data_IF_977851399806
#
_entry.id   IF_977851399806
#
_cell.length_a   1.000
_cell.length_b   1.000
_cell.length_c   1.000
_cell.angle_alpha   90.00
_cell.angle_beta   90.00
_cell.angle_gamma   90.00
#
_symmetry.space_group_name_H-M   'P 1'
#
loop_
_entity.id
_entity.type
_entity.pdbx_description
1 polymer ?
#
# COMPACT_ATOMS: atom_id res chain seq x y z
N UNK A 1 0.03 23.28 -25.57
CA UNK A 1 -0.01 23.46 -24.46
C UNK A 1 1.35 22.82 -23.96
N UNK A 2 2.11 23.45 -23.19
CA UNK A 2 2.89 22.53 -22.36
C UNK A 2 2.30 21.25 -21.77
N UNK A 3 2.45 19.81 -21.70
CA UNK A 3 1.93 19.17 -20.94
C UNK A 3 2.39 18.91 -19.55
N UNK A 4 3.54 19.13 -19.29
CA UNK A 4 4.12 19.02 -18.34
C UNK A 4 5.08 20.11 -17.62
N UNK A 5 5.39 20.61 -16.50
CA UNK A 5 6.05 21.79 -15.88
C UNK A 5 7.44 21.41 -16.39
N UNK A 6 8.29 22.96 -16.01
CA UNK A 6 9.49 22.53 -16.31
C UNK A 6 9.99 22.05 -15.79
N UNK A 7 9.98 21.93 -14.24
CA UNK A 7 10.68 21.05 -13.34
C UNK A 7 10.71 19.58 -13.29
N UNK A 8 9.56 18.73 -13.83
CA UNK A 8 9.07 17.35 -14.29
C UNK A 8 9.89 17.55 -15.29
N UNK A 9 9.73 18.48 -16.67
CA UNK A 9 10.53 18.35 -17.56
C UNK A 9 12.60 18.10 -16.85
N UNK A 10 13.11 18.91 -16.12
CA UNK A 10 14.12 18.81 -15.87
C UNK A 10 14.37 17.49 -15.21
N UNK A 11 13.49 17.33 -14.17
CA UNK A 11 13.38 15.92 -13.49
C UNK A 11 13.56 14.78 -14.31
N UNK A 12 12.73 14.39 -15.51
CA UNK A 12 12.56 13.70 -16.69
C UNK A 12 14.17 13.14 -17.55
N UNK A 13 14.83 14.43 -17.18
CA UNK A 13 15.88 14.72 -18.32
C UNK A 13 17.03 13.71 -17.95
N UNK A 14 16.84 13.91 -16.22
CA UNK A 14 17.74 12.89 -15.80
C UNK A 14 17.91 11.32 -15.67
N UNK A 15 16.25 11.23 -16.32
CA UNK A 15 15.66 9.36 -16.66
C UNK A 15 16.44 9.17 -17.75
N UNK A 16 17.33 7.96 -18.04
CA UNK A 16 17.38 7.14 -19.15
C UNK A 16 16.08 6.10 -19.28
N UNK A 17 15.43 6.75 -20.45
CA UNK A 17 14.12 5.93 -20.80
C UNK A 17 14.08 4.44 -21.11
N UNK A 18 15.29 4.15 -22.10
CA UNK A 18 15.80 2.88 -22.47
C UNK A 18 16.49 2.21 -21.44
N UNK A 19 17.43 2.96 -20.43
CA UNK A 19 18.02 1.91 -18.87
C UNK A 19 16.79 1.53 -18.41
N UNK A 20 17.15 0.34 -17.81
CA UNK A 20 16.50 -0.54 -16.29
C UNK A 20 17.30 -0.25 -15.63
N UNK A 21 16.90 0.59 -14.70
CA UNK A 21 17.60 0.74 -13.12
C UNK A 21 17.61 -0.74 -12.40
N UNK A 22 18.60 -1.18 -11.36
CA UNK A 22 18.57 -2.02 -10.08
C UNK A 22 17.59 -1.51 -9.13
N UNK A 23 16.85 -2.03 -8.37
CA UNK A 23 15.71 -1.31 -7.66
C UNK A 23 16.41 0.14 -6.61
N UNK A 24 17.57 -0.24 -6.08
CA UNK A 24 18.59 0.40 -5.03
C UNK A 24 18.72 2.05 -6.18
N UNK A 25 19.21 1.94 -7.04
CA UNK A 25 19.11 2.96 -8.07
C UNK A 25 18.40 3.94 -8.60
N UNK A 26 17.14 3.16 -8.81
CA UNK A 26 15.50 3.23 -9.23
C UNK A 26 15.59 4.55 -8.26
N UNK A 27 14.99 3.71 -6.90
CA UNK A 27 14.85 4.69 -5.48
C UNK A 27 15.67 5.85 -5.01
N UNK A 28 17.09 5.62 -5.28
CA UNK A 28 18.19 6.78 -4.55
C UNK A 28 17.47 8.03 -6.49
N UNK A 29 17.50 7.39 -6.96
CA UNK A 29 17.02 8.67 -8.31
C UNK A 29 15.66 8.96 -8.01
N UNK A 30 14.59 8.44 -7.56
CA UNK A 30 13.31 8.77 -7.08
C UNK A 30 13.13 9.94 -6.48
N UNK A 31 13.90 9.64 -5.62
CA UNK A 31 14.53 11.06 -4.29
C UNK A 31 15.04 12.18 -5.21
N UNK A 32 16.41 12.37 -5.67
CA UNK A 32 17.04 13.30 -6.73
C UNK A 32 16.15 13.63 -7.73
N UNK A 33 14.91 13.43 -8.12
CA UNK A 33 14.18 13.02 -9.06
C UNK A 33 12.74 14.31 -8.99
N UNK A 34 12.46 13.98 -7.17
CA UNK A 34 11.49 14.25 -6.80
C UNK A 34 11.66 16.14 -6.87
N UNK A 35 10.62 16.94 -8.24
CA UNK A 35 10.40 18.18 -8.21
C UNK A 35 9.69 19.16 -7.36
N UNK A 36 8.81 17.83 -5.80
CA UNK A 36 7.79 19.02 -4.75
C UNK A 36 8.77 19.02 -4.02
N UNK A 37 8.20 20.64 -3.31
CA UNK A 37 8.47 21.38 -1.83
C UNK A 37 8.42 20.19 -1.06
N UNK A 38 7.18 19.32 -1.17
CA UNK A 38 6.85 18.44 0.11
C UNK A 38 7.24 17.16 -0.13
N UNK A 39 7.13 16.53 1.32
CA UNK A 39 7.76 14.82 1.53
C UNK A 39 6.54 14.19 0.67
N UNK A 40 7.50 13.84 -0.36
CA UNK A 40 6.28 13.32 -1.86
C UNK A 40 6.36 11.61 -1.45
N UNK A 41 5.51 10.82 -1.66
CA UNK A 41 5.20 9.57 -1.56
C UNK A 41 6.36 8.85 -2.25
N UNK A 42 7.09 8.02 -2.30
CA UNK A 42 7.83 6.76 -3.27
C UNK A 42 6.48 5.96 -3.88
N UNK A 43 6.25 5.55 -4.55
CA UNK A 43 5.38 4.59 -5.16
C UNK A 43 6.00 3.71 -6.41
N UNK A 44 5.14 2.27 -6.03
CA UNK A 44 5.90 1.46 -6.84
C UNK A 44 4.59 0.81 -8.10
N UNK A 45 4.97 0.73 -8.98
CA UNK A 45 3.86 0.40 -9.87
C UNK A 45 4.08 -1.14 -10.54
N UNK A 46 3.53 -2.27 -10.28
CA UNK A 46 4.40 -3.48 -11.08
C UNK A 46 2.99 -3.69 -11.79
N UNK A 47 3.36 -4.00 -13.28
CA UNK A 47 2.65 -5.01 -13.89
C UNK A 47 2.48 -6.70 -14.50
N UNK A 48 1.97 -7.38 -13.53
CA UNK A 48 1.65 -8.45 -13.64
C UNK A 48 1.34 -9.48 -14.90
N UNK A 49 1.95 -10.15 -14.98
CA UNK A 49 1.06 -11.67 -16.42
C UNK A 49 -0.09 -12.43 -15.74
N UNK A 50 -0.77 -11.63 -14.90
CA UNK A 50 -2.24 -12.61 -14.50
C UNK A 50 -3.48 -11.89 -15.32
N UNK A 51 -4.20 -12.67 -15.44
CA UNK A 51 -5.46 -12.36 -15.92
C UNK A 51 -6.71 -11.55 -14.69
N UNK A 52 -6.90 -10.75 -14.42
CA UNK A 52 -7.58 -10.29 -13.30
C UNK A 52 -9.28 -10.50 -13.54
N UNK A 53 -9.63 -10.96 -14.88
CA UNK A 53 -11.10 -11.72 -14.91
C UNK A 53 -11.25 -12.56 -14.09
N UNK A 54 -10.08 -13.27 -14.24
CA UNK A 54 -10.16 -14.89 -13.56
C UNK A 54 -9.84 -15.02 -12.47
N UNK A 55 -11.04 -15.40 -11.58
CA UNK A 55 -10.58 -15.52 -9.87
C UNK A 55 -9.59 -16.08 -9.23
N UNK A 56 -9.10 -17.57 -10.24
CA UNK A 56 -7.72 -18.41 -9.84
C UNK A 56 -6.37 -17.17 -10.07
N UNK A 57 -6.80 -15.94 -10.79
CA UNK A 57 -5.50 -14.74 -11.33
C UNK A 57 -5.45 -13.96 -10.09
N UNK A 58 -6.24 -13.93 -9.52
CA UNK A 58 -6.53 -12.08 -8.82
C UNK A 58 -5.45 -12.41 -7.81
N UNK A 59 -4.68 -11.38 -7.51
CA UNK A 59 -3.07 -11.32 -7.06
C UNK A 59 -4.05 -10.56 -5.92
N UNK A 60 -3.83 -10.50 -4.46
CA UNK A 60 -4.07 -9.51 -3.22
C UNK A 60 -3.53 -10.24 -1.94
N UNK A 61 -2.81 -9.63 -1.40
CA UNK A 61 -1.27 -9.64 -0.60
C UNK A 61 -2.05 -7.99 0.46
N UNK A 62 -1.42 -9.01 1.61
CA UNK A 62 -0.89 -7.67 2.17
C UNK A 62 0.48 -7.73 2.60
N UNK A 63 1.39 -6.59 3.61
CA UNK A 63 2.88 -7.23 3.44
C UNK A 63 2.88 -5.78 4.78
N UNK A 64 3.86 -6.38 5.58
CA UNK A 64 4.34 -5.05 6.78
C UNK A 64 5.82 -4.28 6.31
N UNK A 65 5.69 -3.60 5.92
CA UNK A 65 6.69 -2.79 6.06
C UNK A 65 7.97 -2.59 6.42
N UNK A 66 9.07 -3.07 6.48
CA UNK A 66 9.98 -2.98 7.69
C UNK A 66 10.49 -1.54 8.50
N UNK A 67 10.55 -0.76 7.90
CA UNK A 67 10.19 0.31 8.26
C UNK A 67 9.06 1.70 8.07
N UNK A 68 8.09 0.69 7.49
CA UNK A 68 6.26 1.01 7.49
C UNK A 68 6.86 2.49 6.54
N UNK A 69 6.05 3.21 5.79
CA UNK A 69 4.94 4.16 5.02
C UNK A 69 5.52 5.53 5.22
N UNK A 70 5.67 6.01 6.46
CA UNK A 70 5.82 7.60 6.88
C UNK A 70 4.66 7.85 7.29
N UNK A 71 3.53 7.76 6.75
CA UNK A 71 2.42 7.98 7.30
C UNK A 71 1.80 7.48 8.68
N UNK A 72 1.45 8.26 9.48
CA UNK A 72 0.35 7.80 10.49
C UNK A 72 -1.11 7.45 10.56
N UNK A 73 -0.72 6.19 9.82
CA UNK A 73 -2.65 5.76 9.63
C UNK A 73 -3.41 5.90 10.88
N UNK A 74 -5.12 6.67 10.63
CA UNK A 74 -5.65 6.57 11.87
C UNK A 74 -6.47 5.48 11.49
N UNK A 75 -6.52 4.99 12.61
CA UNK A 75 -6.94 3.42 12.56
C UNK A 75 -8.51 3.46 13.49
N UNK A 76 -9.85 3.46 13.22
CA UNK A 76 -11.16 2.92 13.56
C UNK A 76 -11.11 1.76 14.00
N UNK A 77 -11.24 1.57 14.96
CA UNK A 77 -11.68 -0.29 15.93
C UNK A 77 -13.23 -0.29 15.71
N UNK A 78 -13.94 -0.79 15.67
CA UNK A 78 -15.26 -1.80 16.03
C UNK A 78 -15.23 -2.96 17.05
N UNK A 79 -15.12 -2.66 18.59
CA UNK A 79 -15.14 -3.15 19.10
C UNK A 79 -16.10 -3.07 20.54
N UNK A 80 -16.44 -4.21 21.28
CA UNK A 80 -16.96 -3.62 22.32
C UNK A 80 -16.24 -4.48 23.79
N UNK A 81 -16.82 -4.08 24.87
CA UNK A 81 -16.07 -5.08 26.25
C UNK A 81 -14.36 -4.55 25.76
N UNK A 82 -13.70 -6.23 26.32
CA UNK A 82 -12.39 -5.90 26.82
C UNK A 82 -11.62 -5.90 25.36
N UNK A 83 -12.12 -6.00 24.39
CA UNK A 83 -11.79 -5.79 23.01
C UNK A 83 -11.68 -4.17 22.81
N UNK A 84 -12.07 -3.54 23.14
CA UNK A 84 -12.21 -1.86 23.15
C UNK A 84 -11.04 -1.39 23.80
N UNK A 85 -11.38 -1.84 24.97
CA UNK A 85 -10.29 -1.66 26.05
C UNK A 85 -8.70 -2.14 25.66
N UNK A 86 -8.62 -3.15 25.03
CA UNK A 86 -7.29 -3.54 24.42
C UNK A 86 -7.43 -2.54 23.09
N UNK A 87 -7.60 -2.37 21.92
CA UNK A 87 -7.50 -1.44 21.13
C UNK A 87 -7.16 0.45 21.03
N UNK A 88 -8.14 0.77 22.60
CA UNK A 88 -7.30 1.56 23.27
C UNK A 88 -6.09 1.79 23.49
N UNK A 89 -5.52 0.50 24.18
CA UNK A 89 -4.28 0.30 24.80
C UNK A 89 -3.58 -0.09 24.07
N UNK A 90 -4.33 -0.29 22.68
CA UNK A 90 -2.77 -0.23 21.12
C UNK A 90 -2.44 0.92 20.48
N UNK A 91 -3.43 2.34 21.31
CA UNK A 91 -3.57 3.23 20.27
C UNK A 91 -4.35 3.54 18.90
N UNK A 92 -5.24 2.71 19.05
CA UNK A 92 -6.32 3.26 18.42
C UNK A 92 -6.68 4.70 18.02
N UNK A 93 -7.12 5.39 16.84
CA UNK A 93 -7.71 6.78 17.53
C UNK A 93 -9.40 6.85 17.29
N UNK A 94 -10.01 6.09 16.91
CA UNK A 94 -11.53 5.81 17.01
C UNK A 94 -11.89 4.16 17.44
N UNK A 95 -12.57 4.47 18.94
CA UNK A 95 -13.13 2.87 19.08
C UNK A 95 -14.52 3.25 19.52
N UNK A 96 -15.45 2.17 18.88
CA UNK A 96 -16.48 2.35 19.44
C UNK A 96 -17.57 1.09 18.49
N UNK A 97 -18.83 1.64 18.75
CA UNK A 97 -19.69 0.45 17.95
C UNK A 97 -20.91 0.53 17.58
N UNK A 98 -21.81 1.14 18.27
CA UNK A 98 -23.32 1.24 17.67
C UNK A 98 -23.07 2.50 16.99
N UNK A 99 -22.60 3.52 18.06
CA UNK A 99 -22.39 4.88 18.08
C UNK A 99 -21.59 5.31 17.08
N UNK A 100 -20.41 4.79 17.10
CA UNK A 100 -19.44 4.85 15.47
C UNK A 100 -20.33 4.35 14.07
N UNK A 101 -21.01 3.64 13.98
CA UNK A 101 -21.74 2.84 12.96
C UNK A 101 -22.89 3.99 12.75
N UNK A 102 -23.55 4.83 13.38
CA UNK A 102 -24.80 5.54 13.40
C UNK A 102 -23.73 7.50 12.59
N UNK A 103 -22.81 7.48 13.25
CA UNK A 103 -21.51 8.42 12.75
C UNK A 103 -21.54 8.14 11.55
N UNK A 104 -20.90 7.35 11.02
CA UNK A 104 -20.55 6.48 9.64
C UNK A 104 -21.04 6.52 8.58
N UNK A 105 -22.45 6.62 8.99
CA UNK A 105 -24.03 6.02 8.44
C UNK A 105 -24.44 7.58 7.91
N UNK A 106 -23.90 8.68 8.66
CA UNK A 106 -24.11 10.35 8.55
C UNK A 106 -23.27 10.23 7.49
N UNK A 107 -22.34 9.78 7.15
CA UNK A 107 -20.80 10.11 6.21
C UNK A 107 -19.65 10.68 6.47
N UNK A 108 -19.65 10.29 8.14
CA UNK A 108 -18.27 10.66 8.71
C UNK A 108 -17.35 9.59 8.11
N UNK A 109 -15.96 10.14 7.95
CA UNK A 109 -14.95 9.06 7.37
C UNK A 109 -13.70 9.23 7.43
N UNK A 110 -13.40 10.19 8.51
CA UNK A 110 -11.98 10.65 8.78
C UNK A 110 -11.07 9.63 9.36
N UNK A 111 -10.72 8.92 8.66
CA UNK A 111 -9.65 7.68 9.15
C UNK A 111 -9.34 6.59 7.91
N UNK A 112 -8.23 6.47 8.19
CA UNK A 112 -7.58 6.09 7.03
C UNK A 112 -7.52 4.03 7.00
N UNK A 113 -7.91 3.45 7.87
CA UNK A 113 -8.25 2.31 7.97
C UNK A 113 -9.43 1.66 9.01
N UNK A 114 -10.24 0.99 9.26
CA UNK A 114 -10.63 0.14 9.91
C UNK A 114 -11.01 -1.24 9.92
N UNK A 115 -11.04 -1.34 11.30
CA UNK A 115 -10.98 -2.82 11.96
C UNK A 115 -11.99 -3.13 12.53
N UNK A 116 -12.08 -4.63 12.73
CA UNK A 116 -13.83 -5.12 12.99
C UNK A 116 -13.82 -6.00 13.87
N UNK A 117 -13.77 -6.59 14.90
CA UNK A 117 -14.45 -7.98 15.55
C UNK A 117 -15.41 -8.40 15.05
N UNK A 118 -15.16 -9.93 14.49
CA UNK A 118 -15.98 -10.58 13.92
C UNK A 118 -17.54 -10.69 14.23
N UNK A 119 -17.78 -10.50 15.55
CA UNK A 119 -18.92 -10.36 16.15
C UNK A 119 -19.83 -9.13 15.60
N UNK A 120 -19.25 -7.80 15.59
CA UNK A 120 -19.97 -6.86 15.07
C UNK A 120 -19.82 -6.25 13.23
N UNK A 121 -19.28 -7.56 12.77
CA UNK A 121 -19.20 -7.70 11.15
C UNK A 121 -20.78 -7.24 10.21
N UNK A 122 -21.90 -7.83 11.59
CA UNK A 122 -23.06 -8.37 10.91
C UNK A 122 -23.68 -6.42 10.83
N UNK A 123 -23.13 -5.56 11.95
CA UNK A 123 -23.65 -4.51 11.61
C UNK A 123 -22.88 -3.48 10.50
N UNK A 124 -21.76 -3.70 10.57
CA UNK A 124 -20.45 -3.29 9.97
C UNK A 124 -21.00 -3.34 8.16
N UNK A 125 -21.22 -4.61 8.60
CA UNK A 125 -22.34 -4.77 6.85
C UNK A 125 -22.96 -4.01 6.28
N UNK A 126 -23.35 -3.06 7.19
CA UNK A 126 -24.31 -2.54 6.62
C UNK A 126 -24.02 -0.82 5.77
N UNK A 127 -22.88 -0.70 6.20
CA UNK A 127 -22.41 0.80 5.97
C UNK A 127 -21.41 0.15 4.58
N UNK A 128 -21.76 -0.76 4.11
CA UNK A 128 -20.83 -1.06 2.53
C UNK A 128 -20.91 0.12 1.12
N UNK A 129 -22.40 1.07 1.71
CA UNK A 129 -22.99 1.64 0.89
C UNK A 129 -21.42 3.28 0.86
N UNK A 130 -21.51 3.03 2.04
CA UNK A 130 -20.06 4.39 2.29
C UNK A 130 -18.53 3.60 2.53
N UNK A 131 -18.42 2.53 3.22
CA UNK A 131 -16.45 2.27 3.53
C UNK A 131 -16.31 1.62 2.17
N UNK A 132 -17.26 1.42 0.94
CA UNK A 132 -17.09 0.16 0.13
C UNK A 132 -16.02 0.47 -0.93
N UNK A 133 -16.92 1.80 -1.71
CA UNK A 133 -16.02 2.67 -2.81
C UNK A 133 -14.89 3.12 -2.14
N UNK A 134 -15.09 3.92 -1.37
CA UNK A 134 -13.56 3.98 -0.18
C UNK A 134 -12.76 3.13 0.04
N UNK A 135 -12.96 1.23 -0.12
CA UNK A 135 -11.57 0.52 0.53
C UNK A 135 -11.73 0.63 1.76
N UNK A 136 -12.55 1.48 2.66
CA UNK A 136 -12.33 1.30 4.37
C UNK A 136 -12.94 0.29 4.60
N UNK A 137 -13.42 -0.92 4.00
CA UNK A 137 -14.54 -1.89 4.49
C UNK A 137 -13.37 -2.68 5.41
N UNK A 138 -13.76 -3.38 6.45
CA UNK A 138 -12.75 -4.04 7.00
C UNK A 138 -13.02 -6.04 6.27
N UNK A 139 -12.05 -6.21 5.94
CA UNK A 139 -11.88 -7.86 5.59
C UNK A 139 -11.09 -8.95 5.57
N UNK A 140 -11.99 -10.15 6.19
CA UNK A 140 -10.96 -11.21 6.78
C UNK A 140 -9.62 -11.49 5.59
N UNK A 141 -9.82 -11.32 4.62
CA UNK A 141 -8.57 -11.83 3.69
C UNK A 141 -7.63 -10.58 3.71
N UNK A 142 -7.66 -9.64 4.47
CA UNK A 142 -6.58 -8.45 4.95
C UNK A 142 -6.35 -8.44 6.35
N UNK A 143 -6.33 -9.17 7.03
CA UNK A 143 -6.71 -9.63 8.36
C UNK A 143 -7.04 -8.62 9.24
N UNK A 144 -8.13 -7.56 8.54
CA UNK A 144 -8.94 -6.32 9.49
C UNK A 144 -9.99 -6.82 9.69
N UNK A 145 -10.41 -8.16 10.03
CA UNK A 145 -11.06 -8.82 10.84
C UNK A 145 -10.47 -10.10 11.11
N UNK A 146 -10.63 -9.39 12.63
CA UNK A 146 -10.09 -10.32 13.59
C UNK A 146 -10.42 -10.41 15.27
N UNK A 147 -10.27 -11.49 15.81
CA UNK A 147 -10.16 -11.30 17.16
C UNK A 147 -9.06 -10.50 18.15
N UNK A 148 -8.32 -10.92 17.53
CA UNK A 148 -6.71 -9.95 18.08
C UNK A 148 -6.35 -8.27 17.27
N UNK A 149 -7.05 -7.42 18.57
CA UNK A 149 -7.47 -6.31 17.69
C UNK A 149 -5.95 -5.76 18.16
N UNK A 150 -5.24 -5.95 18.91
CA UNK A 150 -4.21 -5.11 19.03
C UNK A 150 -2.86 -5.53 18.41
N UNK A 151 -2.73 -6.42 17.53
CA UNK A 151 -2.25 -6.94 16.86
C UNK A 151 -2.61 -6.13 15.60
N UNK A 152 -3.70 -5.92 15.24
CA UNK A 152 -4.22 -5.67 13.66
C UNK A 152 -3.82 -3.95 13.70
N UNK A 153 -4.26 -3.30 15.12
CA UNK A 153 -4.43 -2.21 14.99
C UNK A 153 -2.57 -1.62 15.19
N UNK A 154 -1.55 -2.37 16.18
CA UNK A 154 -0.10 -2.25 16.03
C UNK A 154 0.05 -2.58 14.43
N UNK A 155 0.19 -3.64 13.44
CA UNK A 155 0.35 -3.66 11.83
C UNK A 155 -0.24 -2.82 11.29
N UNK A 156 -1.04 -2.22 11.45
CA UNK A 156 -1.54 -1.28 10.46
C UNK A 156 -0.84 0.25 10.90
N UNK A 157 -0.80 0.77 12.28
CA UNK A 157 0.19 1.61 12.01
C UNK A 157 1.93 1.68 11.91
N UNK A 158 2.05 0.04 12.34
CA UNK A 158 3.53 -0.05 11.42
C UNK A 158 3.90 -0.37 10.66
N UNK A 159 2.68 0.07 9.34
CA UNK A 159 3.02 0.43 7.77
C UNK A 159 3.09 -0.38 7.04
N UNK A 160 1.92 -1.43 7.69
CA UNK A 160 1.03 -2.29 6.59
C UNK A 160 0.44 -1.99 5.40
N UNK A 161 0.71 -2.28 4.54
CA UNK A 161 0.20 -2.30 3.23
C UNK A 161 -0.67 -3.22 2.42
N UNK A 162 -1.51 -2.94 1.70
CA UNK A 162 -2.85 -3.54 1.18
C UNK A 162 -2.32 -3.53 -0.32
N UNK A 163 -2.34 -4.32 -0.79
CA UNK A 163 -1.96 -4.64 -2.57
C UNK A 163 -3.35 -5.34 -3.19
N UNK A 164 -3.68 -4.76 -4.12
CA UNK A 164 -4.84 -5.80 -5.09
C UNK A 164 -4.39 -5.50 -6.36
N UNK A 165 -4.09 -6.40 -7.33
CA UNK A 165 -4.40 -6.16 -9.07
C UNK A 165 -5.60 -4.99 -9.25
N UNK A 166 -5.50 -4.64 -10.59
CA UNK A 166 -6.67 -3.64 -10.85
C UNK A 166 -6.87 -4.28 -12.19
N UNK A 167 -8.26 -3.51 -13.15
CA UNK A 167 -8.68 -4.82 -13.97
C UNK A 167 -7.66 -4.64 -15.19
N UNK A 168 -6.78 -4.15 -15.45
CA UNK A 168 -5.33 -4.00 -16.25
C UNK A 168 -4.03 -4.85 -15.97
N UNK A 169 -3.90 -5.51 -14.76
CA UNK A 169 -3.46 -6.34 -14.25
C UNK A 169 -2.03 -5.65 -13.87
N UNK A 170 -2.40 -4.26 -13.04
CA UNK A 170 -1.46 -3.26 -12.50
C UNK A 170 -1.74 -3.47 -10.62
N UNK A 171 -0.34 -3.31 -10.47
CA UNK A 171 -0.34 -3.55 -9.10
C UNK A 171 0.56 -2.30 -8.54
N UNK A 172 -0.52 -1.86 -7.57
CA UNK A 172 0.58 0.16 -7.59
C UNK A 172 0.45 -0.04 -5.12
N UNK A 173 1.55 0.15 -5.17
CA UNK A 173 1.89 0.31 -3.65
C UNK A 173 2.73 1.74 -2.82
N UNK A 174 2.94 1.48 -2.32
CA UNK A 174 3.46 2.02 -1.21
C UNK A 174 4.61 2.10 -0.67
N UNK A 175 6.24 2.97 -0.53
CA UNK A 175 7.18 1.99 0.09
C UNK A 175 7.81 2.92 1.29
N UNK A 176 7.19 4.06 0.76
CA UNK A 176 7.58 5.13 1.92
C UNK A 176 7.44 6.36 1.55
N UNK A 177 8.38 7.50 2.31
CA UNK A 177 8.67 8.96 1.96
C UNK A 177 9.78 9.66 1.19
N UNK A 178 10.15 10.14 0.22
CA UNK A 178 11.37 10.94 -0.11
C UNK A 178 12.10 11.07 1.02
N UNK A 179 11.36 11.67 1.91
CA UNK A 179 12.53 11.74 3.39
C UNK A 179 13.46 10.54 3.76
N UNK A 180 13.38 9.21 3.49
CA UNK A 180 13.57 8.22 4.37
C UNK A 180 15.03 7.90 3.44
N UNK A 181 15.67 7.03 3.88
CA UNK A 181 16.62 6.56 3.24
C UNK A 181 16.51 5.72 2.62
N UNK A 182 17.60 5.92 1.36
CA UNK A 182 17.83 5.05 0.12
C UNK A 182 17.54 3.49 0.78
N UNK A 183 18.72 3.23 1.35
CA UNK A 183 18.50 1.69 1.96
C UNK A 183 16.94 1.44 2.58
N UNK A 184 16.48 1.98 3.05
CA UNK A 184 15.32 1.79 4.04
C UNK A 184 14.04 1.68 2.63
N UNK A 185 14.04 2.61 2.13
CA UNK A 185 13.15 2.45 0.78
C UNK A 185 13.03 1.60 0.30
N UNK A 186 14.62 0.81 -0.58
CA UNK A 186 15.03 -0.59 -0.95
C UNK A 186 14.94 -1.42 -0.23
N UNK A 187 15.09 -1.79 1.38
CA UNK A 187 14.45 -3.06 2.19
C UNK A 187 13.36 -2.87 2.24
N UNK A 188 11.75 -1.99 2.12
CA UNK A 188 10.70 -2.05 2.02
C UNK A 188 10.09 -2.68 0.58
N UNK A 189 11.12 -1.89 -0.64
CA UNK A 189 10.85 -2.30 -1.72
C UNK A 189 10.63 -3.97 -2.26
N UNK A 190 12.28 -4.48 -1.42
CA UNK A 190 12.60 -5.75 -1.34
C UNK A 190 11.74 -6.78 -0.28
N UNK A 191 11.15 -6.28 0.72
CA UNK A 191 9.74 -6.64 1.43
C UNK A 191 8.46 -6.75 0.51
N UNK A 192 8.38 -5.96 0.14
CA UNK A 192 6.96 -5.91 -0.88
C UNK A 192 7.11 -7.11 -2.25
N UNK A 193 8.37 -6.87 -2.87
CA UNK A 193 8.94 -8.30 -3.66
C UNK A 193 8.43 -9.58 -3.45
N UNK A 194 8.94 -9.50 -2.31
CA UNK A 194 9.19 -10.83 -1.44
C UNK A 194 7.95 -11.20 -1.65
N UNK A 195 7.27 -10.35 -1.02
CA UNK A 195 5.44 -11.18 -0.67
C UNK A 195 4.56 -11.00 -1.92
N UNK A 196 4.54 -10.23 -3.05
CA UNK A 196 4.39 -10.25 -4.41
C UNK A 196 5.06 -11.62 -4.95
N UNK A 197 6.02 -11.72 -4.84
CA UNK A 197 6.50 -12.88 -5.63
C UNK A 197 5.87 -14.63 -4.85
N UNK A 198 5.65 -14.71 -3.67
CA UNK A 198 5.03 -15.42 -2.91
C UNK A 198 3.68 -15.92 -3.24
N UNK A 199 3.20 -14.20 -3.54
CA UNK A 199 2.09 -14.53 -3.97
C UNK A 199 1.28 -15.00 -5.09
N UNK A 200 2.28 -15.25 -6.08
CA UNK A 200 2.37 -15.82 -7.42
C UNK A 200 1.26 -16.98 -7.72
N UNK A 201 0.34 -16.53 -8.38
CA UNK A 201 -0.69 -17.83 -8.41
C UNK A 201 -0.62 -18.69 -9.94
N UNK A 202 -0.15 -20.35 -9.41
CA UNK A 202 0.26 -21.38 -10.09
C UNK A 202 -0.64 -21.29 -11.59
N UNK A 203 -1.70 -20.67 -11.64
CA UNK A 203 -2.37 -20.18 -12.93
C UNK A 203 -1.54 -19.34 -13.98
N UNK A 204 -0.84 -18.37 -13.48
CA UNK A 204 -0.33 -17.32 -13.99
C UNK A 204 1.20 -18.01 -14.84
N UNK A 205 1.15 -18.13 -16.05
CA UNK A 205 2.22 -18.82 -17.35
C UNK A 205 2.48 -17.55 -17.68
N UNK A 206 4.22 -17.64 -18.47
CA UNK A 206 4.98 -16.61 -18.66
C UNK A 206 5.91 -15.99 -17.28
N UNK A 207 6.27 -14.80 -17.63
CA UNK A 207 6.74 -13.99 -17.25
C UNK A 207 5.61 -13.19 -15.88
N UNK A 208 5.50 -13.25 -14.53
CA UNK A 208 4.36 -13.08 -13.73
C UNK A 208 4.73 -11.45 -13.63
N UNK A 209 6.53 -10.66 -13.28
CA UNK A 209 6.32 -9.43 -13.83
C UNK A 209 6.78 -9.29 -14.56
N UNK A 210 6.14 -8.31 -15.41
CA UNK A 210 5.79 -7.74 -16.99
C UNK A 210 7.25 -6.52 -17.28
N UNK A 211 6.78 -5.43 -15.84
CA UNK A 211 7.00 -4.22 -15.79
C UNK A 211 7.36 -3.86 -14.29
N UNK A 212 8.43 -3.15 -13.87
CA UNK A 212 8.46 -2.48 -12.72
C UNK A 212 8.84 -1.07 -12.93
N UNK A 213 8.02 0.10 -12.06
CA UNK A 213 8.48 1.71 -12.27
C UNK A 213 7.82 2.02 -10.84
N UNK A 214 9.47 2.82 -10.43
CA UNK A 214 9.27 3.05 -9.04
C UNK A 214 9.19 4.65 -9.55
N UNK A 215 8.20 5.44 -8.81
CA UNK A 215 7.72 7.14 -8.83
C UNK A 215 8.00 7.75 -7.70
N UNK A 216 7.67 9.12 -7.81
CA UNK A 216 7.30 9.93 -6.66
C UNK A 216 5.89 10.27 -6.86
N UNK A 217 5.11 10.91 -6.13
CA UNK A 217 3.73 11.51 -6.19
C UNK A 217 3.83 12.59 -7.57
N UNK A 218 4.94 13.29 -7.42
CA UNK A 218 4.93 14.52 -8.55
C UNK A 218 5.74 14.16 -9.70
N UNK A 219 7.27 13.37 -9.45
CA UNK A 219 8.03 12.72 -10.48
C UNK A 219 7.44 11.71 -11.46
N UNK A 220 8.95 11.70 -12.66
CA UNK A 220 8.61 10.85 -13.75
C UNK A 220 8.40 9.50 -13.42
N UNK A 221 8.13 8.63 -13.88
CA UNK A 221 8.25 7.06 -13.74
C UNK A 221 10.10 6.47 -14.34
N UNK A 222 10.40 6.10 -13.16
CA UNK A 222 11.92 5.45 -12.90
C UNK A 222 11.52 4.28 -13.26
N UNK A 223 12.50 3.35 -15.01
CA UNK A 223 12.19 1.68 -15.19
C UNK A 223 12.89 0.92 -14.38
N UNK A 224 12.56 0.16 -13.61
CA UNK A 224 13.19 -1.21 -12.97
C UNK A 224 13.32 -2.82 -13.55
N UNK A 225 14.31 -3.00 -13.74
CA UNK A 225 14.76 -4.00 -14.28
C UNK A 225 13.53 -5.69 -13.27
N UNK A 226 12.39 -5.76 -14.31
CA UNK A 226 11.67 -6.53 -13.66
C UNK A 226 12.23 -8.34 -12.99
N UNK A 227 13.79 -8.60 -13.62
CA UNK A 227 14.18 -9.46 -13.55
C UNK A 227 14.99 -9.35 -12.07
N UNK A 228 14.86 -8.40 -11.71
CA UNK A 228 15.78 -8.36 -10.31
C UNK A 228 14.99 -8.49 -9.36
N UNK A 229 15.38 -10.24 -8.86
CA UNK A 229 14.50 -10.54 -7.96
C UNK A 229 15.09 -10.68 -6.21
N UNK A 230 16.21 -9.98 -6.01
CA UNK A 230 17.02 -9.59 -5.07
C UNK A 230 17.62 -8.47 -4.64
N UNK A 231 17.35 -7.28 -4.01
CA UNK A 231 17.63 -6.19 -3.91
C UNK A 231 19.11 -6.03 -3.27
N UNK A 232 20.31 -5.66 -3.69
CA UNK A 232 21.60 -5.67 -3.17
C UNK A 232 21.31 -3.72 -2.85
N UNK A 233 21.74 -3.63 -1.40
CA UNK A 233 21.65 -2.41 -0.73
C UNK A 233 23.03 -1.23 -0.34
N UNK A 234 23.74 -2.85 -1.27
CA UNK A 234 25.62 -2.22 -1.38
C UNK A 234 25.63 -2.75 -2.74
N UNK A 235 26.52 -1.22 -3.36
CA UNK A 235 27.61 -2.16 -4.85
C UNK A 235 28.60 -2.44 -4.83
#
# INVERSE_FOLDING_TARGET
MAKRSKAYEAAAAKIDAEKFYAPFEAVTLAKDTNPSKFDATVEVAFRLGVDPRKADQMVRGTVNLPHGTGKTARVLVFATGDKAEAAIAAGADFVGSDDLIEKISGGWTDFDAAVATPDLMGKVGRLGKVLGPRNLMPNPKTGTVTADVTKAVNDIKGGKIDFRVDKHSNLHFIIGKVSFDAVKLAENYAAALEEVLRLKPSASKGRYIQKATVATTFGPGISVDPNVTKVLTEV
#
